data_IF_973746513288
#
_entry.id   IF_973746513288
#
_cell.length_a   1.000
_cell.length_b   1.000
_cell.length_c   1.000
_cell.angle_alpha   90.00
_cell.angle_beta   90.00
_cell.angle_gamma   90.00
#
_symmetry.space_group_name_H-M   'P 1'
#
loop_
_entity.id
_entity.type
_entity.pdbx_description
1 polymer ?
#
# COMPACT_ATOMS: atom_id res chain seq x y z
N UNK A 1 -13.39 -14.10 -53.05
CA UNK A 1 -11.85 -12.68 -52.31
C UNK A 1 -12.60 -11.87 -51.62
N UNK A 2 -12.40 -12.33 -50.10
CA UNK A 2 -12.31 -11.26 -49.07
C UNK A 2 -11.16 -10.81 -49.03
N UNK A 3 -10.80 -9.52 -48.73
CA UNK A 3 -9.66 -8.65 -48.34
C UNK A 3 -9.51 -8.48 -46.92
N UNK A 4 -8.63 -9.24 -46.36
CA UNK A 4 -8.53 -8.82 -44.58
C UNK A 4 -7.48 -7.59 -44.85
N UNK A 5 -8.53 -6.62 -44.23
CA UNK A 5 -7.35 -5.33 -44.19
C UNK A 5 -6.14 -5.59 -42.72
N UNK A 6 -5.43 -5.83 -42.89
CA UNK A 6 -4.17 -6.10 -41.34
C UNK A 6 -4.49 -4.63 -41.09
N UNK A 7 -5.11 -4.81 -39.85
CA UNK A 7 -4.77 -3.49 -38.86
C UNK A 7 -3.02 -3.81 -38.16
N UNK A 8 -2.69 -3.06 -38.69
CA UNK A 8 -0.90 -2.83 -38.08
C UNK A 8 -1.02 -2.17 -36.85
N UNK A 9 -0.94 -3.25 -35.59
CA UNK A 9 -1.01 -2.83 -34.09
C UNK A 9 0.64 -1.85 -33.99
N UNK A 10 0.60 -0.84 -33.49
CA UNK A 10 1.77 -0.07 -33.38
C UNK A 10 2.36 -0.65 -32.05
N UNK A 11 3.56 -1.89 -32.22
CA UNK A 11 4.42 -2.49 -31.20
C UNK A 11 5.48 -1.13 -31.28
N UNK A 12 5.01 0.08 -30.59
CA UNK A 12 6.00 0.84 -29.92
C UNK A 12 6.79 0.01 -28.85
N UNK A 13 8.14 -0.36 -28.93
CA UNK A 13 8.95 -1.52 -27.89
C UNK A 13 8.46 -0.69 -26.49
N UNK A 14 7.67 -1.65 -25.54
CA UNK A 14 7.61 -1.22 -24.59
C UNK A 14 9.25 -0.75 -23.50
N UNK A 15 10.20 -0.82 -24.05
CA UNK A 15 11.12 -0.11 -23.66
C UNK A 15 11.44 1.25 -23.93
N UNK A 16 10.97 1.55 -24.83
CA UNK A 16 10.78 3.20 -25.66
C UNK A 16 9.62 3.89 -24.14
N UNK A 17 8.84 3.24 -24.20
CA UNK A 17 7.85 3.82 -23.05
C UNK A 17 8.31 3.87 -21.49
N UNK A 18 8.74 2.78 -21.54
CA UNK A 18 9.16 2.80 -20.08
C UNK A 18 10.47 3.67 -20.08
N UNK A 19 11.12 3.90 -21.14
CA UNK A 19 12.45 5.04 -20.96
C UNK A 19 11.60 6.16 -20.91
N UNK A 20 10.89 6.33 -21.70
CA UNK A 20 9.77 8.33 -22.05
C UNK A 20 9.09 8.36 -20.20
N UNK A 21 8.88 7.42 -19.40
CA UNK A 21 8.86 7.64 -17.80
C UNK A 21 9.94 7.45 -17.25
N UNK A 22 10.81 6.33 -17.28
CA UNK A 22 11.86 7.09 -16.62
C UNK A 22 13.04 8.39 -16.77
N UNK A 23 12.75 9.31 -18.09
CA UNK A 23 13.33 10.36 -18.39
C UNK A 23 12.36 11.72 -17.70
N UNK A 24 11.03 11.45 -17.51
CA UNK A 24 10.09 12.27 -17.00
C UNK A 24 10.15 12.42 -15.35
N UNK A 25 10.53 11.37 -14.78
CA UNK A 25 11.11 11.12 -12.99
C UNK A 25 12.29 11.90 -12.64
N UNK A 26 13.28 11.44 -13.49
CA UNK A 26 14.93 12.09 -12.88
C UNK A 26 14.67 13.15 -12.85
N UNK A 27 13.65 14.47 -12.86
CA UNK A 27 13.78 15.90 -13.00
C UNK A 27 13.01 16.11 -11.46
N UNK A 28 12.03 14.98 -10.39
CA UNK A 28 11.24 14.97 -9.48
C UNK A 28 11.68 14.55 -8.14
N UNK A 29 13.01 14.46 -7.94
CA UNK A 29 13.57 13.25 -7.00
C UNK A 29 14.36 13.80 -5.98
N UNK A 30 14.34 15.37 -5.49
CA UNK A 30 15.32 15.84 -4.97
C UNK A 30 15.10 16.85 -3.82
N UNK A 31 13.55 16.82 -3.25
CA UNK A 31 13.13 18.14 -2.61
C UNK A 31 12.32 17.56 -1.36
N UNK A 32 11.97 15.91 -0.43
CA UNK A 32 11.39 15.70 0.68
C UNK A 32 12.19 15.33 1.89
N UNK A 33 13.63 15.31 1.81
CA UNK A 33 14.04 15.05 2.56
C UNK A 33 14.27 15.91 3.96
N UNK A 34 14.46 17.54 3.76
CA UNK A 34 14.20 18.54 4.65
C UNK A 34 12.85 18.72 5.31
N UNK A 35 11.78 18.13 4.68
CA UNK A 35 10.84 18.16 5.37
C UNK A 35 9.85 17.20 6.00
N UNK A 36 10.77 16.29 6.70
CA UNK A 36 9.96 15.06 7.32
C UNK A 36 9.24 15.00 8.70
N UNK A 37 8.30 15.20 8.78
CA UNK A 37 7.69 15.07 10.62
C UNK A 37 8.81 14.71 11.48
N UNK A 38 9.45 15.62 12.46
CA UNK A 38 9.83 15.09 13.65
C UNK A 38 9.00 14.07 14.37
N UNK A 39 8.87 13.01 14.25
CA UNK A 39 7.81 11.99 14.91
C UNK A 39 8.76 11.54 16.26
N UNK A 40 8.21 11.36 17.25
CA UNK A 40 8.23 10.83 18.94
C UNK A 40 9.18 9.78 18.81
N UNK A 41 10.17 9.75 19.81
CA UNK A 41 10.87 8.71 20.33
C UNK A 41 10.28 7.32 20.37
N UNK A 42 9.15 7.47 21.01
CA UNK A 42 8.46 6.28 20.83
C UNK A 42 7.59 5.59 20.20
N UNK A 43 7.19 6.33 18.66
CA UNK A 43 6.68 5.89 17.73
C UNK A 43 7.55 5.22 16.34
N UNK A 44 9.19 5.36 17.15
CA UNK A 44 10.34 4.79 16.53
C UNK A 44 10.86 3.57 17.00
N UNK A 45 9.68 3.05 18.06
CA UNK A 45 10.37 2.18 18.95
C UNK A 45 10.56 0.51 17.99
N UNK A 46 11.83 -0.31 18.13
CA UNK A 46 12.13 -1.06 17.31
C UNK A 46 12.03 -1.40 15.80
N UNK A 47 12.57 -0.09 15.42
CA UNK A 47 13.17 0.34 14.20
C UNK A 47 15.14 0.86 14.36
N UNK A 48 15.32 -0.17 13.46
CA UNK A 48 16.61 0.22 12.83
C UNK A 48 16.59 1.75 12.37
N UNK A 49 18.12 2.32 12.16
CA UNK A 49 18.29 4.22 11.55
C UNK A 49 18.02 3.70 10.27
N UNK A 50 18.49 2.91 9.77
CA UNK A 50 17.66 3.00 7.65
C UNK A 50 16.69 2.22 7.68
N UNK A 51 15.81 1.56 8.70
CA UNK A 51 14.40 1.56 8.66
C UNK A 51 13.38 2.44 9.18
N UNK A 52 14.41 3.93 10.22
CA UNK A 52 13.63 5.54 9.99
C UNK A 52 13.47 5.73 9.13
N UNK A 53 14.32 5.71 8.38
CA UNK A 53 14.53 6.81 7.07
C UNK A 53 13.39 6.45 5.87
N UNK A 54 13.57 4.53 5.56
CA UNK A 54 12.32 4.69 4.97
C UNK A 54 11.16 4.46 5.57
N UNK A 55 10.77 4.17 6.11
CA UNK A 55 9.17 4.27 7.31
C UNK A 55 9.05 5.91 7.48
N UNK A 56 10.10 6.75 7.55
CA UNK A 56 9.32 8.57 7.79
C UNK A 56 9.06 8.89 6.38
N UNK A 57 9.75 8.46 5.07
CA UNK A 57 9.48 8.84 3.59
C UNK A 57 8.14 7.90 3.28
N UNK A 58 8.48 6.86 3.83
CA UNK A 58 6.68 6.09 3.37
C UNK A 58 5.39 6.94 3.89
N UNK A 59 5.41 7.09 4.80
CA UNK A 59 4.25 7.64 5.66
C UNK A 59 4.38 9.15 5.45
N UNK A 60 5.70 10.33 5.17
CA UNK A 60 5.21 11.84 4.45
C UNK A 60 4.37 11.47 3.16
N UNK A 61 5.37 10.60 2.35
CA UNK A 61 4.61 10.80 0.74
C UNK A 61 2.86 9.84 0.50
N UNK A 62 2.89 8.88 1.48
CA UNK A 62 1.78 8.41 1.75
C UNK A 62 0.45 9.66 2.41
N UNK A 63 0.59 10.10 2.95
CA UNK A 63 0.44 11.18 3.58
C UNK A 63 -0.21 12.60 2.81
N UNK A 64 1.03 12.96 2.58
CA UNK A 64 0.92 13.86 1.21
C UNK A 64 -0.24 13.33 0.41
N UNK A 65 -0.32 11.97 -0.50
CA UNK A 65 -0.94 11.27 -1.20
C UNK A 65 -2.62 11.71 -1.01
N UNK A 66 -2.87 11.20 -0.05
CA UNK A 66 -4.15 10.54 1.08
C UNK A 66 -4.74 12.65 1.11
N UNK A 67 -4.19 13.31 1.35
CA UNK A 67 -4.56 14.70 1.23
C UNK A 67 -4.69 15.41 0.65
N UNK A 68 -4.29 15.32 -1.03
CA UNK A 68 -4.28 15.27 -2.38
C UNK A 68 -5.14 14.77 -2.56
N UNK A 69 -6.25 13.81 -2.49
CA UNK A 69 -7.72 13.05 -2.38
C UNK A 69 -8.43 14.11 -2.16
N UNK A 70 -8.30 15.08 -1.21
CA UNK A 70 -9.31 16.27 -0.69
C UNK A 70 -10.53 15.90 -0.26
N UNK A 71 -10.65 14.33 0.42
CA UNK A 71 -11.34 13.92 1.18
C UNK A 71 -11.13 14.59 2.61
N UNK A 72 -11.97 15.09 2.82
CA UNK A 72 -12.20 14.93 5.10
C UNK A 72 -12.52 13.14 5.59
N UNK A 73 -11.76 12.90 6.21
CA UNK A 73 -11.56 11.50 7.15
C UNK A 73 -11.03 10.73 5.97
N UNK A 74 -10.51 10.30 5.66
CA UNK A 74 -9.90 8.91 4.86
C UNK A 74 -9.18 8.33 5.75
N UNK A 75 -9.84 6.73 5.67
CA UNK A 75 -9.08 6.16 6.66
C UNK A 75 -8.41 5.00 6.16
N UNK A 76 -7.90 4.46 6.76
CA UNK A 76 -6.16 3.55 5.69
C UNK A 76 -6.79 2.31 6.09
N UNK A 77 -6.51 1.35 4.83
CA UNK A 77 -6.40 0.11 5.00
C UNK A 77 -4.75 -0.57 4.85
N UNK A 78 -3.96 -1.22 5.96
CA UNK A 78 -2.76 -1.28 5.34
C UNK A 78 -2.43 -2.69 5.60
N UNK A 79 -1.85 -3.05 4.50
CA UNK A 79 -1.71 -5.09 3.42
C UNK A 79 -0.08 -4.48 4.09
N UNK A 80 0.09 -6.03 4.64
CA UNK A 80 1.15 -6.41 5.15
C UNK A 80 1.98 -5.56 6.28
N UNK A 81 1.16 -5.37 7.27
CA UNK A 81 1.25 -4.22 8.39
C UNK A 81 2.41 -4.90 9.66
N UNK A 82 3.23 -5.98 9.44
CA UNK A 82 4.02 -6.53 10.20
C UNK A 82 3.77 -6.62 11.43
N UNK A 83 4.72 -5.67 12.39
CA UNK A 83 5.41 -4.97 13.23
C UNK A 83 4.42 -3.29 13.41
N UNK A 84 3.77 -2.68 12.60
CA UNK A 84 2.81 -1.81 12.22
C UNK A 84 3.27 -0.35 12.55
N UNK A 85 4.66 -0.58 12.32
CA UNK A 85 5.54 1.11 12.17
C UNK A 85 4.71 2.09 11.49
N UNK A 86 4.03 1.74 10.41
CA UNK A 86 3.45 2.66 9.92
C UNK A 86 2.30 2.71 10.60
N UNK A 87 1.52 1.54 10.67
CA UNK A 87 0.19 1.80 11.10
C UNK A 87 0.26 2.68 12.96
N UNK A 88 1.14 2.38 13.04
CA UNK A 88 1.51 3.17 14.87
C UNK A 88 1.60 4.93 14.93
N UNK A 89 2.17 5.29 13.29
CA UNK A 89 2.05 6.68 13.05
C UNK A 89 0.93 7.38 12.67
N UNK A 90 1.12 6.59 11.28
CA UNK A 90 -0.77 7.33 11.40
C UNK A 90 -1.94 7.67 12.33
N UNK A 91 -1.90 6.38 13.11
CA UNK A 91 -2.95 6.29 14.20
C UNK A 91 -2.28 7.12 15.50
N UNK A 92 -1.61 7.75 15.17
CA UNK A 92 -1.06 8.63 16.40
C UNK A 92 -2.03 9.68 16.51
N UNK A 93 -1.58 10.43 17.55
CA UNK A 93 -2.19 11.65 17.42
C UNK A 93 -2.01 12.95 16.39
N UNK A 94 -0.59 12.31 15.75
CA UNK A 94 -0.07 13.26 14.68
C UNK A 94 -0.72 13.49 13.36
N UNK A 95 -1.28 12.15 12.99
CA UNK A 95 -2.16 11.92 11.69
C UNK A 95 -3.68 11.56 11.88
N UNK A 96 -3.70 10.80 13.31
CA UNK A 96 -5.08 10.17 13.98
C UNK A 96 -5.84 10.12 12.54
N UNK A 97 -5.21 9.00 11.82
CA UNK A 97 -6.29 7.95 10.64
C UNK A 97 -6.70 7.07 11.50
N UNK A 98 -7.94 6.61 11.75
CA UNK A 98 -8.04 5.32 11.52
C UNK A 98 -7.79 4.12 10.60
N UNK A 99 -7.63 3.41 11.22
CA UNK A 99 -6.04 1.98 10.23
C UNK A 99 -6.88 0.41 10.35
N UNK A 100 -6.68 -0.14 9.09
CA UNK A 100 -7.19 -1.68 9.70
C UNK A 100 -5.84 -2.27 9.09
N UNK A 101 -4.90 -2.81 10.03
CA UNK A 101 -3.93 -3.36 9.33
C UNK A 101 -4.16 -5.03 9.16
N UNK A 102 -3.88 -5.58 8.10
CA UNK A 102 -3.79 -6.89 7.40
C UNK A 102 -2.81 -7.24 7.47
N UNK A 103 -2.63 -8.47 8.45
CA UNK A 103 -1.08 -9.29 8.07
C UNK A 103 -1.55 -10.95 8.36
N UNK A 104 -0.74 -11.75 7.89
CA UNK A 104 -1.02 -13.37 8.00
C UNK A 104 -0.78 -13.74 9.25
N UNK A 105 0.70 -13.00 9.27
CA UNK A 105 1.43 -13.41 10.84
C UNK A 105 0.59 -12.41 11.97
N UNK A 106 -0.38 -13.76 12.80
CA UNK A 106 -0.54 -12.94 13.69
C UNK A 106 0.10 -12.76 14.86
N UNK A 107 1.18 -12.87 15.17
CA UNK A 107 2.04 -13.15 16.16
C UNK A 107 2.93 -11.35 16.28
N UNK A 108 3.25 -11.14 14.70
CA UNK A 108 3.50 -9.63 14.64
C UNK A 108 2.29 -8.77 14.75
N UNK A 109 1.09 -9.08 14.33
CA UNK A 109 -0.36 -7.74 15.02
C UNK A 109 -0.54 -8.00 16.27
N UNK A 110 -0.23 -9.08 17.44
CA UNK A 110 -0.51 -9.55 18.90
C UNK A 110 0.17 -8.25 19.17
N UNK A 111 1.90 -8.38 18.78
CA UNK A 111 3.16 -7.59 19.22
C UNK A 111 2.65 -6.12 18.99
N UNK A 112 2.38 -5.81 18.17
CA UNK A 112 2.51 -4.32 17.45
C UNK A 112 0.90 -3.32 18.13
N UNK A 113 0.06 -4.42 18.42
CA UNK A 113 -0.82 -3.51 19.21
C UNK A 113 -0.91 -3.43 21.18
N UNK A 114 0.11 -4.06 21.47
CA UNK A 114 0.79 -4.20 22.83
C UNK A 114 1.56 -2.77 22.89
N UNK A 115 2.48 -2.70 21.26
CA UNK A 115 3.29 -1.29 21.60
C UNK A 115 2.14 -0.27 21.23
N UNK A 116 1.11 -0.53 20.67
CA UNK A 116 0.30 0.83 20.18
C UNK A 116 -0.31 1.42 21.80
N UNK A 117 -0.73 0.45 22.71
CA UNK A 117 -1.30 0.99 24.05
C UNK A 117 0.01 1.16 24.65
N UNK A 118 0.98 0.60 24.72
CA UNK A 118 1.88 1.49 25.43
C UNK A 118 2.73 2.77 25.08
N UNK A 119 2.58 3.01 23.72
CA UNK A 119 2.58 3.92 23.56
C UNK A 119 1.77 5.15 24.15
N UNK A 120 0.39 4.55 23.99
CA UNK A 120 -0.82 5.98 24.24
C UNK A 120 -1.30 5.74 25.82
N UNK A 121 -0.41 5.06 26.25
CA UNK A 121 -0.62 5.22 27.85
C UNK A 121 -1.80 4.42 28.06
N UNK A 122 -2.86 3.49 27.37
CA UNK A 122 -3.80 3.10 27.14
C UNK A 122 -4.04 1.73 28.07
N UNK A 123 -5.11 2.18 29.17
CA UNK A 123 -5.28 0.82 30.23
C UNK A 123 -6.34 0.21 29.30
N UNK A 124 -6.92 0.11 28.73
CA UNK A 124 -8.04 -0.94 28.18
C UNK A 124 -7.93 -2.18 27.67
N UNK A 125 -8.44 -3.24 28.23
CA UNK A 125 -8.66 -4.67 28.18
C UNK A 125 -9.28 -4.72 26.31
N UNK A 126 -8.37 -5.86 25.66
CA UNK A 126 -8.84 -6.02 24.55
C UNK A 126 -10.20 -6.40 24.35
N UNK A 127 -10.86 -5.72 23.86
CA UNK A 127 -11.77 -6.08 22.55
C UNK A 127 -11.07 -6.62 21.59
N UNK A 128 -11.60 -7.83 22.00
CA UNK A 128 -11.19 -9.09 21.26
C UNK A 128 -12.67 -9.49 20.73
N UNK A 129 -13.06 -8.98 19.10
CA UNK A 129 -14.06 -9.21 18.57
C UNK A 129 -14.26 -10.75 18.15
N UNK A 130 -14.58 -11.62 18.67
CA UNK A 130 -15.19 -12.97 18.00
C UNK A 130 -15.96 -12.66 16.72
N UNK A 131 -15.45 -12.99 15.90
CA UNK A 131 -15.77 -12.86 14.28
C UNK A 131 -16.53 -14.34 14.39
N UNK A 132 -17.80 -14.57 13.84
CA UNK A 132 -18.07 -15.71 13.89
C UNK A 132 -17.25 -16.90 13.10
N UNK A 133 -17.23 -17.42 13.27
CA UNK A 133 -16.26 -19.01 13.54
C UNK A 133 -15.57 -19.05 12.10
N UNK A 134 -15.22 -18.30 11.57
CA UNK A 134 -14.75 -18.29 10.05
C UNK A 134 -14.02 -17.14 9.46
N UNK A 135 -14.12 -16.02 10.67
CA UNK A 135 -13.37 -14.80 10.32
C UNK A 135 -12.33 -14.89 11.43
N UNK A 136 -10.61 -14.28 10.93
CA UNK A 136 -9.98 -14.32 11.82
C UNK A 136 -10.33 -13.06 13.08
N UNK A 137 -9.60 -13.46 14.90
CA UNK A 137 -9.24 -12.79 15.65
C UNK A 137 -9.16 -11.34 15.27
N UNK A 138 -9.98 -10.22 15.58
CA UNK A 138 -10.19 -8.88 15.39
C UNK A 138 -9.29 -8.25 17.01
N UNK A 139 -8.21 -7.45 17.08
CA UNK A 139 -7.94 -6.40 18.09
C UNK A 139 -7.99 -5.28 18.00
N UNK A 140 -8.34 -4.50 18.83
CA UNK A 140 -8.20 -3.10 18.40
C UNK A 140 -7.89 -2.15 19.75
N UNK A 141 -7.20 -1.24 19.59
CA UNK A 141 -6.62 0.13 20.39
C UNK A 141 -6.99 1.12 19.59
N UNK A 142 -7.87 2.01 20.30
CA UNK A 142 -8.00 3.33 19.61
C UNK A 142 -8.20 3.43 18.09
N UNK A 143 -7.46 4.06 17.53
CA UNK A 143 -7.79 4.24 16.20
C UNK A 143 -6.74 3.02 15.06
N UNK A 144 -6.45 2.12 16.04
CA UNK A 144 -5.84 1.04 15.30
C UNK A 144 -6.75 -0.60 15.18
N UNK A 145 -6.96 -1.01 14.15
CA UNK A 145 -7.37 -2.56 14.33
C UNK A 145 -6.39 -2.98 13.60
N UNK A 146 -6.02 -4.23 14.51
CA UNK A 146 -5.23 -5.33 13.59
C UNK A 146 -6.38 -7.09 13.30
N UNK A 147 -5.81 -6.65 11.76
CA UNK A 147 -6.68 -8.62 11.64
C UNK A 147 -6.00 -9.50 11.24
N UNK A 148 -6.28 -10.55 11.34
CA UNK A 148 -4.77 -11.65 10.40
C UNK A 148 -5.53 -12.73 9.31
N UNK A 149 -5.27 -11.97 8.37
CA UNK A 149 -5.93 -12.25 7.58
C UNK A 149 -4.52 -12.95 6.14
N UNK A 150 -5.04 -14.15 5.50
CA UNK A 150 -4.26 -14.29 4.59
C UNK A 150 -5.44 -14.13 3.22
N UNK A 151 -4.28 -12.97 2.24
CA UNK A 151 -4.88 -12.36 1.40
C UNK A 151 -3.89 -12.89 0.16
N UNK A 152 -4.74 -14.57 -0.43
CA UNK A 152 -4.51 -15.26 -1.17
C UNK A 152 -4.77 -14.36 -2.27
N UNK A 153 -4.93 -15.63 -3.57
CA UNK A 153 -5.06 -15.44 -5.32
C UNK A 153 -6.87 -14.84 -5.53
N UNK A 154 -7.26 -14.65 -4.73
CA UNK A 154 -8.74 -14.38 -4.45
C UNK A 154 -9.45 -13.25 -4.59
N UNK A 155 -9.26 -12.36 -5.81
CA UNK A 155 -10.08 -10.98 -5.54
C UNK A 155 -11.00 -10.35 -4.52
N UNK A 156 -11.79 -11.48 -4.12
CA UNK A 156 -12.92 -10.60 -3.14
C UNK A 156 -12.22 -10.97 -1.57
N UNK A 157 -11.50 -11.35 -1.61
CA UNK A 157 -11.16 -11.28 0.00
C UNK A 157 -10.49 -10.00 0.38
N UNK A 158 -9.95 -9.23 -0.45
CA UNK A 158 -9.58 -8.07 0.53
C UNK A 158 -10.83 -6.97 0.64
N UNK A 159 -11.99 -7.38 -0.09
CA UNK A 159 -13.31 -6.66 -0.18
C UNK A 159 -13.87 -7.22 1.09
N UNK A 160 -13.87 -8.46 1.64
CA UNK A 160 -14.53 -9.24 2.16
C UNK A 160 -13.95 -8.70 3.71
N UNK A 161 -13.27 -8.76 3.93
CA UNK A 161 -12.03 -8.37 5.04
C UNK A 161 -12.32 -6.63 5.19
N UNK A 162 -12.49 -5.71 4.44
CA UNK A 162 -13.05 -4.44 4.35
C UNK A 162 -14.50 -4.42 4.79
N UNK A 163 -15.60 -4.73 4.17
CA UNK A 163 -16.55 -5.07 4.25
C UNK A 163 -17.27 -5.71 6.02
N UNK A 164 -16.87 -6.44 6.11
CA UNK A 164 -16.30 -7.66 7.74
C UNK A 164 -15.95 -6.12 8.77
N UNK A 165 -15.09 -5.11 8.40
CA UNK A 165 -14.62 -4.15 9.54
C UNK A 165 -15.02 -2.76 9.32
N UNK A 166 -15.71 -2.81 8.36
CA UNK A 166 -16.79 -1.50 8.14
C UNK A 166 -17.50 -0.15 9.91
N UNK A 167 -17.82 -1.17 10.51
CA UNK A 167 -18.31 -0.84 11.85
C UNK A 167 -17.00 -0.38 12.30
N UNK A 168 -16.07 -0.23 12.35
CA UNK A 168 -14.83 0.44 12.71
C UNK A 168 -14.52 1.70 12.18
N UNK A 169 -14.90 2.20 11.03
CA UNK A 169 -14.77 3.02 10.16
C UNK A 169 -15.93 3.82 10.38
N UNK A 170 -17.15 3.61 10.35
CA UNK A 170 -18.21 4.31 10.82
C UNK A 170 -18.22 4.13 11.97
N UNK A 171 -17.49 4.10 13.24
CA UNK A 171 -17.62 4.33 14.38
C UNK A 171 -17.58 6.17 14.51
N UNK A 172 -18.57 7.17 14.99
CA UNK A 172 -18.27 8.50 15.00
C UNK A 172 -18.58 9.32 13.88
N UNK A 173 -18.87 8.63 12.86
CA UNK A 173 -19.61 9.08 11.22
C UNK A 173 -20.98 8.97 11.49
N UNK A 174 -21.49 9.82 10.69
CA UNK A 174 -23.27 10.25 10.30
C UNK A 174 -23.11 8.74 9.81
N UNK A 175 -24.50 8.21 10.03
CA UNK A 175 -25.44 6.93 9.42
C UNK A 175 -25.58 7.52 7.88
N UNK A 176 -25.35 6.06 7.26
CA UNK A 176 -25.58 6.33 5.81
C UNK A 176 -24.40 7.17 5.04
N UNK A 177 -22.87 7.30 5.56
CA UNK A 177 -21.81 8.20 5.04
C UNK A 177 -21.13 6.84 4.96
N UNK A 178 -20.94 6.85 3.33
CA UNK A 178 -19.79 6.32 2.49
C UNK A 178 -18.23 6.41 3.09
N UNK A 179 -18.02 5.77 3.68
CA UNK A 179 -16.43 5.25 4.04
C UNK A 179 -15.29 5.49 3.00
N UNK A 180 -14.26 6.64 3.07
CA UNK A 180 -13.58 6.27 2.65
C UNK A 180 -11.91 5.81 2.80
N UNK A 181 -11.29 5.29 1.93
CA UNK A 181 -10.49 4.73 2.30
C UNK A 181 -8.73 4.76 1.23
N UNK A 182 -8.39 4.84 1.97
CA UNK A 182 -6.94 4.42 1.11
C UNK A 182 -6.19 3.11 1.79
N UNK A 183 -5.65 2.76 0.61
CA UNK A 183 -4.55 1.29 1.14
C UNK A 183 -3.26 1.84 0.48
N UNK A 184 -2.77 1.64 1.82
CA UNK A 184 -1.01 1.79 1.84
C UNK A 184 -0.63 0.04 2.12
N UNK A 185 1.01 -0.23 1.69
CA UNK A 185 1.41 -1.07 2.17
C UNK A 185 2.65 -0.58 1.33
N UNK A 186 3.73 -1.22 2.50
CA UNK A 186 5.45 -1.21 2.05
C UNK A 186 5.87 -3.23 2.13
N UNK A 187 6.71 -2.81 1.31
CA UNK A 187 6.97 -4.39 0.81
C UNK A 187 6.18 -5.54 0.73
N UNK A 188 5.38 -5.35 0.17
CA UNK A 188 4.16 -6.39 -0.83
C UNK A 188 4.79 -7.35 -1.64
N UNK A 189 5.20 -8.64 -0.90
CA UNK A 189 5.88 -9.73 -1.51
C UNK A 189 4.65 -10.30 -2.44
N UNK A 190 5.36 -11.05 -3.91
CA UNK A 190 4.49 -11.95 -4.76
C UNK A 190 3.44 -10.40 -5.33
N UNK A 191 2.29 -11.54 -5.53
CA UNK A 191 1.35 -10.76 -6.49
C UNK A 191 0.03 -9.77 -5.38
N UNK A 192 0.55 -9.47 -4.40
CA UNK A 192 -0.14 -8.75 -3.28
C UNK A 192 -0.50 -7.26 -3.81
N UNK A 193 0.74 -6.79 -4.22
CA UNK A 193 0.44 -5.23 -4.79
C UNK A 193 -0.50 -5.39 -5.81
N UNK A 194 -0.57 -6.06 -6.75
CA UNK A 194 -1.65 -6.75 -8.69
C UNK A 194 -2.48 -6.66 -7.77
N UNK A 195 -3.11 -7.68 -6.41
CA UNK A 195 -4.12 -8.00 -6.46
C UNK A 195 -4.83 -6.48 -5.53
N UNK A 196 -4.37 -5.63 -4.87
CA UNK A 196 -4.74 -4.39 -4.49
C UNK A 196 -5.21 -3.63 -5.66
N UNK A 197 -4.43 -3.64 -6.33
CA UNK A 197 -5.09 -2.83 -7.78
C UNK A 197 -6.59 -3.78 -8.32
N UNK A 198 -6.71 -5.28 -8.71
CA UNK A 198 -7.55 -5.89 -8.83
C UNK A 198 -9.17 -5.10 -7.98
N UNK A 199 -8.64 -5.43 -6.87
CA UNK A 199 -9.90 -4.99 -6.06
C UNK A 199 -10.16 -3.35 -5.85
N UNK A 200 -9.42 -2.33 -6.57
CA UNK A 200 -10.05 -1.43 -6.65
C UNK A 200 -10.54 -1.38 -8.17
N UNK A 201 -10.30 -1.67 -8.83
CA UNK A 201 -11.18 -2.14 -9.62
C UNK A 201 -12.20 -2.78 -9.84
N UNK A 202 -12.88 -3.84 -8.92
CA UNK A 202 -14.00 -4.27 -8.10
C UNK A 202 -14.75 -3.51 -7.37
N UNK A 203 -13.89 -2.48 -6.81
CA UNK A 203 -14.78 -1.77 -5.60
C UNK A 203 -15.80 -0.46 -6.20
N UNK A 204 -15.74 -0.17 -7.49
CA UNK A 204 -16.38 0.55 -8.22
C UNK A 204 -17.91 0.62 -7.97
N UNK A 205 -18.65 -0.84 -7.31
CA UNK A 205 -19.58 -1.47 -7.86
C UNK A 205 -20.43 -1.03 -6.29
N UNK A 206 -19.10 -0.85 -4.37
CA UNK A 206 -19.49 -1.03 -3.51
C UNK A 206 -19.98 0.30 -2.94
N UNK A 207 -21.67 0.18 -2.49
CA UNK A 207 -22.82 0.96 -1.83
C UNK A 207 -21.93 1.59 -0.31
N UNK A 208 -20.99 0.72 0.14
CA UNK A 208 -20.54 1.25 1.29
C UNK A 208 -19.64 1.55 1.65
N UNK A 209 -18.37 1.90 1.21
CA UNK A 209 -17.31 2.59 0.42
C UNK A 209 -16.22 2.81 -0.86
N UNK A 210 -15.72 3.64 -0.48
CA UNK A 210 -14.53 3.80 -2.04
C UNK A 210 -13.35 3.89 -1.61
N UNK A 211 -12.86 3.53 -2.55
CA UNK A 211 -11.08 3.23 -2.22
C UNK A 211 -10.87 4.82 -3.81
N UNK A 212 -9.86 5.58 -2.38
CA UNK A 212 -9.59 6.87 -3.44
C UNK A 212 -8.09 6.71 -3.93
N UNK A 213 -7.23 5.97 -2.92
CA UNK A 213 -6.05 6.08 -3.44
C UNK A 213 -4.92 5.09 -3.03
N UNK A 214 -4.22 4.29 -3.14
CA UNK A 214 -3.08 3.47 -2.91
C UNK A 214 -1.69 3.81 -3.47
N UNK A 215 -0.96 3.60 -2.16
CA UNK A 215 0.23 4.28 -1.89
C UNK A 215 0.97 2.47 -1.40
N UNK A 216 2.00 1.96 -2.68
CA UNK A 216 2.18 0.91 -3.14
C UNK A 216 3.62 0.54 -2.46
N UNK A 217 4.72 -0.53 -2.02
CA UNK A 217 5.80 -0.57 -2.16
C UNK A 217 5.71 -1.92 -2.72
N UNK A 218 6.03 -2.28 -4.03
CA UNK A 218 6.34 -4.12 -4.14
C UNK A 218 7.71 -4.26 -3.74
N UNK A 219 7.46 -5.80 -3.32
CA UNK A 219 9.30 -6.18 -3.02
C UNK A 219 8.86 -7.81 -3.64
N UNK A 220 10.30 -8.30 -3.98
CA UNK A 220 10.66 -10.22 -4.05
C UNK A 220 9.74 -10.50 -5.80
N UNK A 221 10.02 -9.80 -6.62
CA UNK A 221 10.40 -10.40 -8.21
C UNK A 221 10.43 -11.87 -8.35
N UNK A 222 11.01 -12.70 -7.07
CA UNK A 222 10.91 -13.83 -7.57
C UNK A 222 9.88 -14.56 -7.13
N UNK A 223 8.74 -14.09 -6.56
CA UNK A 223 7.66 -14.70 -6.02
C UNK A 223 6.29 -14.26 -6.50
N UNK A 224 6.75 -13.34 -7.82
CA UNK A 224 6.11 -12.99 -8.42
C UNK A 224 5.15 -13.73 -9.74
N UNK A 225 3.79 -13.75 -9.81
CA UNK A 225 3.21 -14.86 -10.75
C UNK A 225 2.06 -14.69 -11.75
N UNK A 226 2.06 -13.23 -11.01
CA UNK A 226 1.28 -11.85 -11.86
C UNK A 226 2.21 -10.86 -12.71
N UNK A 227 2.70 -11.39 -13.59
CA UNK A 227 4.00 -10.41 -14.39
C UNK A 227 3.57 -9.97 -15.88
N UNK A 228 2.85 -8.81 -16.06
CA UNK A 228 2.54 -8.57 -17.09
C UNK A 228 3.64 -7.87 -18.53
N UNK A 229 4.60 -7.46 -17.69
CA UNK A 229 6.14 -7.76 -18.53
C UNK A 229 6.48 -8.60 -18.79
N UNK A 230 6.49 -9.74 -18.58
CA UNK A 230 6.93 -11.28 -19.11
C UNK A 230 7.50 -12.40 -18.22
N UNK A 231 7.30 -13.45 -18.30
CA UNK A 231 8.20 -14.19 -17.43
C UNK A 231 9.56 -14.65 -17.90
N UNK A 232 9.67 -13.76 -19.03
CA UNK A 232 11.20 -14.14 -19.29
C UNK A 232 12.21 -12.77 -18.45
N UNK A 233 11.42 -11.53 -18.06
CA UNK A 233 12.32 -10.83 -16.90
C UNK A 233 12.36 -11.40 -15.12
N UNK A 234 11.26 -12.50 -15.11
CA UNK A 234 11.63 -13.12 -13.70
C UNK A 234 13.03 -14.12 -14.01
N UNK A 235 13.93 -14.39 -14.93
CA UNK A 235 14.77 -15.27 -15.11
C UNK A 235 15.82 -14.31 -15.14
N UNK A 236 15.51 -13.20 -16.08
CA UNK A 236 16.86 -12.49 -15.89
C UNK A 236 17.09 -11.25 -14.73
N UNK A 237 16.15 -11.33 -13.91
CA UNK A 237 16.87 -10.54 -12.90
C UNK A 237 16.90 -11.22 -11.52
N UNK A 238 17.10 -12.89 -11.16
CA UNK A 238 17.38 -13.58 -10.41
C UNK A 238 18.61 -12.93 -9.88
N UNK A 239 19.56 -12.05 -10.30
CA UNK A 239 21.13 -12.27 -10.34
C UNK A 239 21.43 -10.37 -10.06
N UNK A 240 19.88 -9.73 -10.26
CA UNK A 240 20.56 -8.01 -10.02
C UNK A 240 20.33 -7.69 -9.22
N UNK A 241 20.53 -6.72 -8.70
CA UNK A 241 20.61 -5.85 -7.56
C UNK A 241 19.13 -5.36 -6.96
N UNK A 242 18.51 -5.94 -5.77
CA UNK A 242 17.71 -5.84 -5.72
C UNK A 242 17.07 -4.29 -5.66
N UNK A 243 17.13 -3.26 -5.91
CA UNK A 243 16.74 -1.98 -6.03
C UNK A 243 16.33 -2.07 -7.67
N UNK A 244 17.07 -2.38 -8.38
CA UNK A 244 16.79 -2.77 -10.01
C UNK A 244 15.19 -3.50 -9.99
N UNK A 245 15.41 -4.76 -9.39
CA UNK A 245 13.93 -5.37 -9.51
C UNK A 245 13.25 -4.92 -8.88
N UNK A 246 13.44 -4.00 -7.58
CA UNK A 246 11.77 -2.90 -7.39
C UNK A 246 11.44 -2.07 -8.08
N UNK A 247 12.18 -1.38 -9.02
CA UNK A 247 12.15 -0.37 -9.86
C UNK A 247 10.71 -0.58 -11.17
N UNK A 248 11.63 -2.01 -11.48
CA UNK A 248 10.72 -3.04 -12.44
C UNK A 248 9.07 -3.04 -11.99
N UNK A 249 9.34 -3.89 -11.36
CA UNK A 249 8.11 -4.58 -10.71
C UNK A 249 7.24 -2.94 -10.12
N UNK A 250 7.76 -2.13 -9.60
CA UNK A 250 7.34 -0.19 -9.62
C UNK A 250 6.81 -0.56 -10.82
N UNK A 251 7.42 0.19 -12.10
CA UNK A 251 7.01 0.70 -13.45
C UNK A 251 5.90 -0.66 -14.36
N UNK A 252 5.93 -2.12 -13.89
CA UNK A 252 5.11 -2.86 -13.73
C UNK A 252 3.48 -2.75 -13.56
N UNK A 253 3.94 -2.64 -12.63
CA UNK A 253 2.49 -1.87 -11.65
C UNK A 253 1.51 -0.73 -12.09
N UNK A 254 2.64 0.33 -12.20
CA UNK A 254 1.93 1.64 -12.91
C UNK A 254 1.41 1.15 -14.23
N UNK A 255 2.22 0.00 -15.02
CA UNK A 255 1.41 -0.15 -16.27
C UNK A 255 -0.05 -1.06 -16.16
N UNK A 256 -0.15 -2.03 -15.32
CA UNK A 256 -1.48 -2.53 -15.10
C UNK A 256 -1.87 -1.79 -14.57
N UNK A 257 -1.96 -0.76 -13.57
CA UNK A 257 -2.98 0.59 -12.88
C UNK A 257 -3.62 1.09 -14.23
N UNK A 258 -2.59 1.59 -15.26
CA UNK A 258 -2.88 2.31 -16.54
C UNK A 258 -3.86 1.43 -17.27
N UNK A 259 -3.52 0.28 -17.30
CA UNK A 259 -4.44 -0.84 -18.62
C UNK A 259 -5.47 -0.88 -17.90
N UNK A 260 -5.94 -1.44 -16.41
CA UNK A 260 -7.16 -2.01 -15.94
C UNK A 260 -7.92 -0.38 -15.00
N UNK A 261 -7.41 0.69 -14.94
CA UNK A 261 -7.91 1.79 -14.12
C UNK A 261 -7.89 3.07 -15.48
N UNK A 262 -8.14 2.98 -16.82
CA UNK A 262 -7.41 3.76 -17.54
C UNK A 262 -7.62 5.82 -17.35
N UNK A 263 -8.22 5.72 -16.24
CA UNK A 263 -8.73 7.13 -15.97
C UNK A 263 -7.93 7.52 -14.88
N UNK A 264 -7.27 6.30 -14.39
CA UNK A 264 -6.18 6.50 -12.98
C UNK A 264 -4.88 6.76 -13.62
N UNK A 265 -4.15 8.07 -13.46
CA UNK A 265 -2.78 8.11 -13.66
C UNK A 265 -1.58 7.25 -12.18
N UNK A 266 -1.00 6.59 -12.25
CA UNK A 266 -0.26 6.35 -11.36
C UNK A 266 0.97 6.86 -11.26
N UNK A 267 1.46 7.35 -10.45
CA UNK A 267 3.13 7.85 -10.24
C UNK A 267 4.17 7.15 -9.48
N UNK A 268 5.22 7.24 -10.08
CA UNK A 268 6.60 6.67 -9.53
C UNK A 268 7.00 7.39 -8.59
N UNK A 269 6.92 7.35 -6.90
CA UNK A 269 8.36 7.93 -6.43
C UNK A 269 9.26 7.33 -5.42
N UNK A 270 10.57 7.56 -5.80
CA UNK A 270 11.66 7.14 -4.97
C UNK A 270 11.87 7.41 -3.91
N UNK A 271 11.73 6.66 -2.74
CA UNK A 271 12.49 7.14 -1.40
C UNK A 271 13.56 6.08 -1.16
N UNK A 272 14.19 7.35 -0.22
CA UNK A 272 15.43 6.84 0.54
C UNK A 272 16.70 7.07 -0.70
N UNK A 273 17.51 8.18 -0.83
CA UNK A 273 18.78 7.78 -0.80
C UNK A 273 19.63 8.56 0.27
N UNK A 274 21.03 8.12 0.45
CA UNK A 274 22.02 8.13 1.57
C UNK A 274 21.95 7.73 2.87
N UNK A 275 21.93 6.32 2.52
CA UNK A 275 23.53 5.42 3.15
C UNK A 275 23.69 4.60 2.40
N UNK A 276 25.20 4.54 2.18
CA UNK A 276 25.64 3.34 1.17
C UNK A 276 25.49 1.76 1.15
N UNK A 277 24.80 1.75 2.20
CA UNK A 277 24.16 0.14 1.99
C UNK A 277 22.95 0.08 1.91
N UNK A 278 21.77 1.30 1.57
CA UNK A 278 20.09 1.10 1.42
C UNK A 278 20.02 1.34 -0.02
N UNK A 279 19.64 0.38 0.16
CA UNK A 279 18.68 0.55 -1.50
C UNK A 279 17.44 1.18 -1.76
N UNK A 280 17.61 1.74 -2.70
CA UNK A 280 16.19 2.64 -2.59
C UNK A 280 14.84 1.56 -3.09
N UNK A 281 13.84 2.41 -2.32
CA UNK A 281 12.88 1.74 -2.33
C UNK A 281 11.58 2.61 -3.19
N UNK A 282 11.08 1.81 -4.12
CA UNK A 282 10.21 2.36 -5.25
C UNK A 282 8.69 2.16 -4.70
N UNK A 283 7.73 3.13 -4.98
CA UNK A 283 6.83 3.61 -4.26
C UNK A 283 6.12 3.85 -5.69
N UNK A 284 4.87 3.14 -5.79
CA UNK A 284 3.61 3.34 -7.03
C UNK A 284 2.31 4.04 -6.02
N UNK A 285 2.10 5.02 -6.31
CA UNK A 285 1.13 6.45 -5.78
C UNK A 285 -0.07 6.12 -7.20
N UNK A 286 -1.23 6.32 -6.75
CA UNK A 286 -2.46 6.35 -7.62
C UNK A 286 -4.08 6.89 -6.81
N UNK A 287 -4.59 7.61 -7.49
CA UNK A 287 -5.53 8.48 -6.90
C UNK A 287 -6.60 8.21 -7.63
N UNK A 288 -7.79 7.74 -7.16
CA UNK A 288 -9.19 7.18 -7.79
C UNK A 288 -10.16 8.39 -7.96
N UNK A 289 -10.12 9.12 -9.08
CA UNK A 289 -11.08 10.52 -9.29
C UNK A 289 -12.20 9.76 -9.38
#
# INVERSE_FOLDING_TARGET
MRVFSSSSFFTISVSNRAKAIWQQDQEQDQEWQDDLPVLSPSLLLGLTPAKQVAVRGFVYLANSLIESTGVANNDIVEIGMGKGYISRIFASSLYNYKILGIDVNGEKLRSNLRIHRLINSDNHTDLTIEAPTSLPRQQISNNLMAVNALLDDRPYQLNNVILSNLPFFSLGKPVGELVQICIVGMNLCGDLAYKVVENMCSSVENVSYSIRAASLVPCCAHLLTTFPISKNLKREFQDKPFTLSQRLIALDLCYYIQEHLPNVKPVLKEFCPKSANAGNNVMVQAILS
#
